data_IF_123191055873
#
_entry.id   IF_123191055873
#
_cell.length_a   1.000
_cell.length_b   1.000
_cell.length_c   1.000
_cell.angle_alpha   90.00
_cell.angle_beta   90.00
_cell.angle_gamma   90.00
#
_symmetry.space_group_name_H-M   'P 1'
#
loop_
_entity.id
_entity.type
_entity.pdbx_description
1 polymer ?
#
# COMPACT_ATOMS: atom_id res chain seq x y z
N UNK A 1 15.58 7.10 -12.25
CA UNK A 1 14.61 6.02 -11.96
C UNK A 1 14.16 6.01 -10.68
N UNK A 2 13.05 6.44 -9.93
CA UNK A 2 12.73 6.44 -8.88
C UNK A 2 12.02 5.10 -8.50
N UNK A 3 12.51 4.64 -7.58
CA UNK A 3 12.04 2.93 -6.81
C UNK A 3 11.45 3.24 -5.48
N UNK A 4 11.02 2.36 -4.85
CA UNK A 4 10.26 2.28 -3.56
C UNK A 4 10.11 0.90 -3.21
N UNK A 5 9.80 0.77 -2.06
CA UNK A 5 9.82 -0.76 -1.46
C UNK A 5 8.41 -0.84 -1.45
N UNK A 6 8.21 -2.28 -0.84
CA UNK A 6 6.89 -2.85 -0.74
C UNK A 6 6.05 -1.77 0.64
N UNK A 7 7.23 -1.77 1.69
CA UNK A 7 6.98 -0.40 2.85
C UNK A 7 6.79 1.06 2.23
N UNK A 8 7.15 1.57 1.16
CA UNK A 8 7.25 2.99 1.27
C UNK A 8 5.60 2.88 0.39
N UNK A 9 5.08 1.38 -0.42
CA UNK A 9 4.02 1.46 -0.92
C UNK A 9 2.52 1.42 -0.12
N UNK A 10 3.04 0.87 1.02
CA UNK A 10 1.95 0.65 2.04
C UNK A 10 1.39 2.09 2.76
N UNK A 11 2.66 2.73 3.07
CA UNK A 11 2.87 4.15 3.97
C UNK A 11 2.47 4.86 3.55
N UNK A 12 2.45 5.05 1.84
CA UNK A 12 1.91 5.72 1.07
C UNK A 12 0.56 5.87 0.35
N UNK A 13 -0.02 4.62 0.60
CA UNK A 13 -1.40 4.02 0.15
C UNK A 13 -2.03 4.35 2.12
N UNK A 14 -1.64 4.35 3.35
CA UNK A 14 -2.27 4.06 4.48
C UNK A 14 -2.58 3.02 4.99
N UNK A 15 -2.07 2.24 4.15
CA UNK A 15 -2.33 1.02 5.01
C UNK A 15 -1.52 0.54 6.22
N UNK A 16 -2.07 0.20 6.91
CA UNK A 16 -1.19 -0.22 8.05
C UNK A 16 -1.79 -1.23 9.16
N UNK A 17 -1.51 -1.82 9.61
CA UNK A 17 -1.75 -2.92 10.68
C UNK A 17 -2.04 -2.15 12.38
N UNK A 18 -2.75 -3.36 13.19
CA UNK A 18 -3.44 -2.69 14.34
C UNK A 18 -2.28 -2.11 14.93
N UNK A 19 -0.91 -2.04 14.89
CA UNK A 19 0.23 -1.12 15.53
C UNK A 19 0.31 -0.30 14.92
N UNK A 20 -0.25 0.56 13.79
CA UNK A 20 0.11 1.83 13.08
C UNK A 20 1.21 1.29 11.98
N UNK A 21 1.92 0.13 11.89
CA UNK A 21 2.78 -0.35 11.20
C UNK A 21 2.49 -0.19 9.32
N UNK A 22 3.49 0.02 8.28
CA UNK A 22 3.08 -0.14 7.17
C UNK A 22 3.02 -1.93 6.98
N UNK A 23 1.62 -2.11 6.39
CA UNK A 23 1.09 -3.22 6.00
C UNK A 23 1.71 -4.04 4.88
N UNK A 24 3.09 -4.25 5.11
CA UNK A 24 3.88 -5.06 3.81
C UNK A 24 3.15 -6.32 3.38
N UNK A 25 2.79 -7.13 3.99
CA UNK A 25 2.26 -8.47 3.73
C UNK A 25 0.85 -8.60 3.09
N UNK A 26 0.16 -7.55 3.37
CA UNK A 26 -0.88 -7.27 1.80
C UNK A 26 0.03 -6.54 0.53
N UNK A 27 0.25 -5.88 0.86
CA UNK A 27 1.27 -4.99 -0.45
C UNK A 27 1.99 -6.46 -1.06
N UNK A 28 2.47 -7.31 -0.88
CA UNK A 28 3.23 -8.41 -1.20
C UNK A 28 2.29 -9.00 -1.85
N UNK A 29 1.48 -9.82 -1.28
CA UNK A 29 -0.10 -10.34 -1.64
C UNK A 29 -0.62 -9.84 -3.04
N UNK A 30 -0.86 -8.58 -2.82
CA UNK A 30 -1.23 -7.52 -4.18
C UNK A 30 -0.34 -7.08 -5.82
N UNK A 31 0.74 -7.50 -4.96
CA UNK A 31 2.00 -6.76 -6.18
C UNK A 31 1.76 -8.46 -7.18
N UNK A 32 1.97 -9.56 -6.03
CA UNK A 32 2.02 -11.23 -6.63
C UNK A 32 1.11 -11.00 -7.66
N UNK A 33 -0.77 -11.04 -7.23
CA UNK A 33 -1.57 -11.15 -7.86
C UNK A 33 -1.60 -9.83 -9.52
N UNK A 34 -0.90 -8.95 -9.18
CA UNK A 34 -0.60 -8.30 -10.32
C UNK A 34 0.53 -8.48 -10.98
N UNK A 35 1.09 -9.69 -10.75
CA UNK A 35 2.39 -10.14 -11.42
C UNK A 35 3.77 -8.99 -11.38
N UNK A 36 3.18 -8.41 -10.55
CA UNK A 36 4.48 -6.87 -10.50
C UNK A 36 5.90 -7.20 -10.54
N UNK A 37 6.66 -7.88 -10.90
CA UNK A 37 8.01 -7.97 -10.92
C UNK A 37 9.21 -6.54 -10.10
N UNK A 38 9.76 -6.99 -9.05
CA UNK A 38 11.03 -6.07 -8.43
C UNK A 38 11.96 -5.62 -10.19
N UNK A 39 12.52 -4.55 -9.81
CA UNK A 39 13.10 -4.24 -10.72
C UNK A 39 14.93 -4.54 -10.23
N UNK A 40 14.80 -4.70 -9.05
CA UNK A 40 16.07 -5.18 -7.84
C UNK A 40 15.69 -5.99 -7.11
N UNK A 41 15.94 -7.14 -6.74
CA UNK A 41 15.81 -8.01 -5.64
C UNK A 41 17.41 -8.34 -5.17
N UNK A 42 17.87 -7.63 -4.37
CA UNK A 42 18.68 -8.17 -3.24
C UNK A 42 17.95 -8.88 -2.15
N UNK A 43 18.98 -9.71 -1.69
CA UNK A 43 18.17 -10.79 -0.52
C UNK A 43 17.85 -9.83 0.40
N UNK A 44 18.19 -8.80 0.99
CA UNK A 44 17.32 -8.10 2.23
C UNK A 44 15.89 -7.11 1.40
N UNK A 45 16.28 -6.81 0.19
CA UNK A 45 15.46 -5.46 -0.39
C UNK A 45 14.56 -5.90 -1.99
N UNK A 46 13.89 -5.72 -1.81
CA UNK A 46 12.64 -5.48 -3.35
C UNK A 46 12.25 -4.28 -3.67
N UNK A 47 13.03 -3.91 -4.50
CA UNK A 47 12.77 -2.68 -5.05
C UNK A 47 11.83 -2.16 -6.35
N UNK A 48 10.78 -1.56 -6.38
CA UNK A 48 10.04 -1.58 -7.31
C UNK A 48 9.61 -0.19 -8.33
N UNK A 49 9.37 0.01 -9.38
CA UNK A 49 8.76 0.82 -9.79
C UNK A 49 7.78 2.11 -8.75
N UNK A 50 8.26 3.49 -8.62
CA UNK A 50 7.12 4.35 -8.66
C UNK A 50 5.50 3.91 -8.87
N UNK A 51 5.53 3.99 -10.04
CA UNK A 51 4.20 3.32 -10.89
C UNK A 51 3.69 2.29 -10.25
N UNK A 52 4.32 1.10 -9.76
CA UNK A 52 3.58 0.55 -8.69
C UNK A 52 2.85 0.97 -7.46
N UNK A 53 3.03 2.19 -6.85
CA UNK A 53 1.58 2.63 -6.26
C UNK A 53 0.37 2.50 -6.56
N UNK A 54 0.00 3.39 -8.05
CA UNK A 54 -0.96 3.80 -8.26
C UNK A 54 -1.40 2.42 -9.48
N UNK A 55 -0.71 1.39 -9.18
CA UNK A 55 -1.26 0.12 -9.64
C UNK A 55 -1.96 -0.84 -8.62
N UNK A 56 -1.45 -0.69 -7.33
CA UNK A 56 -2.01 -1.04 -6.18
C UNK A 56 -3.23 -0.44 -5.94
N UNK A 57 -3.07 1.06 -5.56
CA UNK A 57 -4.38 2.19 -5.62
C UNK A 57 -5.38 1.56 -6.83
N UNK A 58 -5.20 1.23 -7.48
CA UNK A 58 -6.33 1.01 -9.16
C UNK A 58 -6.67 -0.57 -8.53
N UNK A 59 -5.82 -1.67 -7.91
CA UNK A 59 -6.20 -2.69 -7.77
C UNK A 59 -7.12 -2.85 -6.36
N UNK A 60 -6.90 -2.39 -5.78
CA UNK A 60 -7.88 -1.93 -4.53
C UNK A 60 -9.55 -1.55 -4.75
N UNK A 61 -9.07 -0.32 -5.59
CA UNK A 61 -10.17 0.53 -6.32
C UNK A 61 -11.24 -0.85 -7.65
N UNK A 62 -10.61 -1.97 -8.12
CA UNK A 62 -11.40 -2.49 -8.59
C UNK A 62 -11.76 -3.88 -7.99
N UNK A 63 -10.87 -3.90 -7.14
CA UNK A 63 -11.11 -5.56 -6.39
C UNK A 63 -12.20 -5.56 -4.99
N UNK A 64 -11.89 -3.87 -4.69
CA UNK A 64 -12.83 -4.27 -3.16
C UNK A 64 -13.42 -2.70 -3.18
N UNK A 65 -12.97 -1.89 -4.22
CA UNK A 65 -14.07 -1.00 -3.74
C UNK A 65 -13.79 0.49 -2.85
N UNK A 66 -12.08 0.22 -2.86
CA UNK A 66 -11.70 0.89 -1.54
C UNK A 66 -11.20 2.34 -2.62
N UNK A 67 -11.19 3.54 -2.16
CA UNK A 67 -10.93 4.86 -2.78
C UNK A 67 -9.49 5.02 -1.35
N UNK A 68 -8.29 4.97 -1.93
CA UNK A 68 -7.29 5.66 -0.50
C UNK A 68 -6.93 7.64 -1.26
N UNK A 69 -8.16 8.08 -0.12
CA UNK A 69 -7.46 9.51 -0.25
C UNK A 69 -6.73 9.85 0.80
N UNK A 70 -5.69 10.49 0.46
CA UNK A 70 -4.55 11.02 1.48
C UNK A 70 -5.18 11.90 2.54
N UNK A 71 -6.58 12.44 2.48
CA UNK A 71 -7.04 13.24 3.52
C UNK A 71 -8.02 13.77 3.25
N UNK A 72 -9.36 13.30 4.28
CA UNK A 72 -10.69 13.86 4.23
C UNK A 72 -10.76 15.18 5.54
N UNK A 73 -11.88 16.23 5.14
CA UNK A 73 -11.90 17.12 5.86
C UNK A 73 -12.77 17.39 6.37
N UNK A 74 -12.90 17.46 7.69
CA UNK A 74 -14.38 17.40 8.83
C UNK A 74 -14.15 18.61 9.57
N UNK A 75 -15.09 18.96 10.36
CA UNK A 75 -15.56 20.59 11.40
C UNK A 75 -14.13 21.14 10.62
N UNK A 76 -13.85 21.58 9.52
CA UNK A 76 -12.56 22.38 9.36
C UNK A 76 -10.97 22.15 9.60
N UNK A 77 -11.28 20.68 9.85
CA UNK A 77 -9.68 20.13 9.99
C UNK A 77 -9.39 19.04 9.41
N UNK A 78 -8.07 18.58 9.47
CA UNK A 78 -7.75 17.73 7.90
C UNK A 78 -7.73 16.56 8.98
N UNK A 79 -8.05 15.71 8.44
CA UNK A 79 -7.77 13.94 8.92
C UNK A 79 -7.02 13.33 8.07
N UNK A 80 -5.55 12.38 8.29
CA UNK A 80 -5.05 11.85 7.56
C UNK A 80 -6.05 10.31 7.47
N UNK A 81 -6.30 9.72 6.28
CA UNK A 81 -7.37 8.58 6.01
C UNK A 81 -5.76 7.04 6.70
N UNK A 82 -6.54 5.88 6.91
CA UNK A 82 -5.74 5.20 7.10
C UNK A 82 -6.43 3.83 6.67
N UNK A 83 -5.96 3.02 6.18
CA UNK A 83 -6.53 1.98 5.88
C UNK A 83 -6.05 1.01 6.56
N UNK A 84 -6.96 -0.18 7.65
CA UNK A 84 -6.77 -0.82 8.48
C UNK A 84 -7.40 -2.23 7.96
N UNK A 85 -6.64 -3.01 7.19
CA UNK A 85 -7.47 -4.39 6.76
C UNK A 85 -7.67 -5.02 7.86
N UNK A 86 -8.65 -6.32 7.79
CA UNK A 86 -9.05 -7.19 8.95
C UNK A 86 -7.69 -7.98 8.66
N UNK A 87 -6.93 -8.17 9.75
CA UNK A 87 -6.31 -9.14 10.27
C UNK A 87 -6.87 -10.40 10.84
N UNK A 88 -6.77 -11.68 9.96
CA UNK A 88 -7.28 -12.51 11.47
C UNK A 88 -6.10 -13.08 11.99
N UNK A 89 -6.62 -13.42 13.17
CA UNK A 89 -5.32 -13.48 14.12
C UNK A 89 -5.43 -14.92 14.12
N UNK A 90 -4.96 -15.89 13.01
CA UNK A 90 -4.41 -17.46 12.63
C UNK A 90 -3.47 -17.47 13.34
#
# INVERSE_FOLDING_TARGET
MNTVTRKDIAFRLGIVTRTKKPHVPLIEAVLSELDVRPLNRSRTRAEFEESSIQQVRQWFYERVGIEFPEFIEANSQRFQVRYLPEEDAS
#
